data_IF_293793938046
#
_entry.id   IF_293793938046
#
_cell.length_a   1.000
_cell.length_b   1.000
_cell.length_c   1.000
_cell.angle_alpha   90.00
_cell.angle_beta   90.00
_cell.angle_gamma   90.00
#
_symmetry.space_group_name_H-M   'P 1'
#
loop_
_entity.id
_entity.type
_entity.pdbx_description
1 polymer ?
#
# COMPACT_ATOMS: atom_id res chain seq x y z
N UNK A 1 -21.76 -3.64 -18.33
CA UNK A 1 -21.66 -4.05 -16.82
C UNK A 1 -22.98 -4.21 -16.44
N UNK A 2 -23.38 -2.76 -15.66
CA UNK A 2 -24.68 -2.63 -14.98
C UNK A 2 -25.64 -3.59 -14.71
N UNK A 3 -26.24 -3.75 -16.39
CA UNK A 3 -27.70 -4.47 -16.81
C UNK A 3 -27.25 -5.85 -16.59
N UNK A 4 -26.08 -6.66 -16.68
CA UNK A 4 -25.84 -7.94 -16.65
C UNK A 4 -25.35 -8.73 -15.18
N UNK A 5 -24.90 -7.67 -13.83
CA UNK A 5 -24.31 -8.03 -12.47
C UNK A 5 -24.69 -7.18 -11.48
N UNK A 6 -24.92 -7.96 -10.37
CA UNK A 6 -25.26 -7.17 -9.34
C UNK A 6 -23.54 -6.28 -8.88
N UNK A 7 -22.68 -6.96 -8.70
CA UNK A 7 -21.46 -7.04 -8.03
C UNK A 7 -20.43 -6.86 -9.17
N UNK A 8 -19.44 -5.74 -9.07
CA UNK A 8 -18.00 -5.62 -9.43
C UNK A 8 -16.80 -6.11 -8.97
N UNK A 9 -16.23 -7.06 -9.20
CA UNK A 9 -14.78 -7.16 -8.67
C UNK A 9 -13.52 -6.79 -9.54
N UNK A 10 -12.84 -5.44 -8.14
CA UNK A 10 -12.16 -4.66 -8.01
C UNK A 10 -10.70 -5.37 -7.94
N UNK A 11 -9.61 -5.61 -8.50
CA UNK A 11 -8.84 -6.33 -8.07
C UNK A 11 -7.38 -5.42 -8.69
N UNK A 12 -6.42 -4.81 -7.93
CA UNK A 12 -5.46 -4.28 -8.19
C UNK A 12 -3.89 -4.81 -7.93
N UNK A 13 -2.31 -4.82 -8.18
CA UNK A 13 -1.48 -5.11 -7.94
C UNK A 13 -0.54 -3.77 -7.91
N UNK A 14 0.51 -4.16 -6.94
CA UNK A 14 1.96 -3.21 -6.85
C UNK A 14 2.58 -2.80 -7.78
N UNK A 15 2.21 -3.34 -9.03
CA UNK A 15 2.66 -3.85 -10.26
C UNK A 15 2.33 -2.83 -11.64
N UNK A 16 0.72 -1.99 -10.81
CA UNK A 16 0.51 -0.91 -11.74
C UNK A 16 -0.63 -1.62 -12.84
N UNK A 17 -1.00 -2.82 -12.44
CA UNK A 17 -1.86 -3.55 -12.93
C UNK A 17 -3.37 -3.56 -12.23
N UNK A 18 -4.70 -3.06 -13.18
CA UNK A 18 -5.75 -2.81 -12.46
C UNK A 18 -7.08 -3.74 -13.00
N UNK A 19 -7.30 -4.48 -12.60
CA UNK A 19 -8.60 -5.19 -13.61
C UNK A 19 -10.28 -4.85 -12.98
N UNK A 20 -11.18 -4.81 -13.69
CA UNK A 20 -12.62 -4.27 -13.09
C UNK A 20 -13.51 -5.81 -13.71
N UNK A 21 -13.81 -6.86 -13.48
CA UNK A 21 -14.57 -7.72 -13.49
C UNK A 21 -15.95 -7.77 -13.04
N UNK A 22 -16.76 -8.56 -13.76
CA UNK A 22 -18.67 -9.14 -13.50
C UNK A 22 -18.81 -10.18 -14.22
N UNK A 23 -19.00 -10.84 -13.23
CA UNK A 23 -19.06 -12.69 -13.40
C UNK A 23 -20.99 -12.36 -14.07
N UNK A 24 -21.52 -12.64 -14.99
CA UNK A 24 -22.44 -12.50 -15.60
C UNK A 24 -23.20 -13.94 -15.24
N UNK A 25 -23.42 -14.81 -14.32
CA UNK A 25 -24.24 -15.64 -13.54
C UNK A 25 -23.33 -17.11 -14.58
N UNK A 26 -24.07 -17.81 -15.23
CA UNK A 26 -23.60 -19.14 -15.77
C UNK A 26 -22.80 -19.16 -17.04
N UNK A 27 -23.05 -17.66 -18.01
CA UNK A 27 -22.71 -17.64 -19.10
C UNK A 27 -22.04 -16.78 -19.97
N UNK A 28 -20.92 -15.76 -19.00
CA UNK A 28 -19.87 -15.01 -19.06
C UNK A 28 -19.27 -14.18 -18.08
N UNK A 29 -17.40 -14.28 -18.26
CA UNK A 29 -17.02 -13.47 -17.07
C UNK A 29 -16.56 -12.18 -17.96
N UNK A 30 -17.09 -11.03 -17.94
CA UNK A 30 -16.69 -9.59 -18.24
C UNK A 30 -15.08 -9.35 -17.74
N UNK A 31 -14.01 -8.65 -18.11
CA UNK A 31 -13.07 -8.66 -17.48
C UNK A 31 -12.20 -7.37 -18.17
N UNK A 32 -12.58 -6.36 -17.40
CA UNK A 32 -11.25 -4.91 -18.05
C UNK A 32 -10.03 -4.78 -17.59
N UNK A 33 -8.98 -4.71 -18.18
CA UNK A 33 -7.55 -4.47 -17.45
C UNK A 33 -7.06 -3.41 -18.09
N UNK A 34 -6.23 -2.63 -16.94
CA UNK A 34 -6.06 -1.39 -17.06
C UNK A 34 -4.49 -1.86 -16.70
N UNK A 35 -3.43 -1.39 -17.68
CA UNK A 35 -1.56 -1.61 -17.06
C UNK A 35 -0.96 -0.17 -17.39
N UNK A 36 -0.08 0.00 -16.71
CA UNK A 36 1.08 1.03 -16.16
C UNK A 36 0.12 2.13 -15.40
N UNK A 37 -0.57 1.85 -14.80
CA UNK A 37 -1.11 2.86 -13.58
C UNK A 37 0.09 2.77 -12.29
N UNK A 38 -0.29 3.78 -11.74
CA UNK A 38 0.72 3.96 -10.69
C UNK A 38 0.55 3.18 -9.50
N UNK A 39 0.84 2.33 -9.00
CA UNK A 39 0.85 1.91 -7.55
C UNK A 39 1.87 2.80 -6.76
N UNK A 40 1.35 3.45 -5.49
CA UNK A 40 1.82 4.48 -4.73
C UNK A 40 2.19 3.69 -3.48
N UNK A 41 3.51 3.83 -3.51
CA UNK A 41 4.12 3.62 -1.98
C UNK A 41 3.47 4.68 -0.89
N UNK A 42 2.46 4.38 0.23
CA UNK A 42 2.15 5.20 1.10
C UNK A 42 3.31 5.56 2.41
N UNK A 43 4.10 4.02 2.27
CA UNK A 43 5.28 4.05 3.04
C UNK A 43 6.16 5.18 2.82
N UNK A 44 6.22 6.02 3.39
CA UNK A 44 7.84 7.23 3.48
C UNK A 44 8.89 5.85 3.00
N UNK A 45 9.13 6.51 1.80
CA UNK A 45 10.89 6.02 1.37
C UNK A 45 11.69 6.47 2.74
N UNK A 46 11.93 5.78 3.47
CA UNK A 46 13.46 5.81 4.08
C UNK A 46 14.36 5.58 3.28
N UNK A 47 14.60 7.35 2.84
CA UNK A 47 15.81 7.91 2.81
C UNK A 47 17.28 7.15 3.13
N UNK A 48 17.37 6.25 2.91
CA UNK A 48 18.89 5.29 2.80
C UNK A 48 19.72 6.11 1.85
N UNK A 49 19.62 7.00 2.22
CA UNK A 49 20.98 8.05 1.60
C UNK A 49 22.21 7.44 1.93
N UNK A 50 22.48 6.73 1.27
CA UNK A 50 24.31 5.98 0.81
C UNK A 50 24.83 7.07 0.91
N UNK A 51 25.29 8.01 1.46
CA UNK A 51 26.33 8.85 1.50
C UNK A 51 27.91 7.97 1.42
N UNK A 52 28.27 7.28 0.87
CA UNK A 52 29.74 6.90 0.55
C UNK A 52 30.24 8.17 -0.11
N UNK A 53 31.24 8.62 0.86
CA UNK A 53 32.62 9.40 0.56
C UNK A 53 32.62 10.45 1.55
N UNK A 54 33.53 10.78 2.94
CA UNK A 54 34.74 11.58 2.93
C UNK A 54 35.01 12.11 4.15
N UNK A 55 35.67 11.18 4.63
CA UNK A 55 36.93 11.80 6.11
C UNK A 55 36.04 12.67 6.77
N UNK A 56 36.23 12.83 8.11
CA UNK A 56 36.25 13.59 9.21
C UNK A 56 35.64 13.95 10.52
N UNK A 57 36.23 12.73 11.57
CA UNK A 57 36.79 13.39 12.83
C UNK A 57 35.15 13.15 13.68
N UNK A 58 35.62 12.46 14.99
CA UNK A 58 34.77 11.78 15.86
C UNK A 58 33.61 12.72 16.51
N UNK A 59 32.75 12.48 17.22
CA UNK A 59 31.70 12.78 17.78
C UNK A 59 30.78 13.59 18.11
N UNK A 60 29.21 13.01 18.02
CA UNK A 60 28.52 13.33 18.82
C UNK A 60 27.08 12.18 18.48
N UNK A 61 26.74 10.99 19.62
CA UNK A 61 26.30 10.20 19.45
C UNK A 61 24.55 10.59 19.52
N UNK A 62 23.69 10.22 18.63
CA UNK A 62 22.47 10.80 18.94
C UNK A 62 22.01 10.31 20.06
N UNK A 63 21.53 10.77 21.13
CA UNK A 63 21.33 10.09 22.35
C UNK A 63 19.79 9.91 22.15
N UNK A 64 19.52 7.90 22.14
CA UNK A 64 18.32 7.61 22.41
C UNK A 64 18.05 7.40 23.57
N UNK A 65 16.81 7.63 23.62
CA UNK A 65 15.46 8.43 25.25
C UNK A 65 15.75 7.44 26.05
N UNK A 66 16.70 7.32 27.41
CA UNK A 66 16.94 6.78 28.50
C UNK A 66 15.93 6.81 29.67
N UNK A 67 14.74 5.97 29.68
CA UNK A 67 13.29 6.23 31.16
C UNK A 67 14.69 6.26 32.19
N UNK A 68 14.60 7.17 33.07
CA UNK A 68 14.98 6.74 33.98
C UNK A 68 14.43 5.62 35.20
N UNK A 69 15.55 5.17 36.17
CA UNK A 69 15.22 4.27 36.91
C UNK A 69 15.94 3.83 37.58
N UNK A 70 16.44 4.47 39.35
CA UNK A 70 17.28 4.18 39.66
C UNK A 70 18.14 2.76 40.55
N UNK A 71 18.96 2.80 40.87
CA UNK A 71 19.38 1.83 41.79
C UNK A 71 20.68 1.15 40.93
N UNK A 72 21.92 1.36 42.31
CA UNK A 72 23.01 0.76 42.89
C UNK A 72 23.79 -0.53 42.51
N UNK A 73 24.80 -0.36 42.54
CA UNK A 73 25.71 -1.60 42.78
C UNK A 73 26.43 -2.41 41.49
N UNK A 74 27.67 -2.81 41.80
CA UNK A 74 28.53 -3.45 41.95
C UNK A 74 28.98 -4.70 40.50
N UNK A 75 30.18 -4.31 40.10
CA UNK A 75 31.49 -5.22 39.23
C UNK A 75 31.36 -6.04 38.45
N UNK A 76 31.85 -6.12 37.69
CA UNK A 76 32.59 -7.12 37.05
C UNK A 76 31.94 -8.11 36.11
N UNK A 77 32.65 -8.56 34.80
CA UNK A 77 31.97 -9.70 33.94
C UNK A 77 32.48 -9.29 32.67
N UNK A 78 33.61 -9.44 32.05
CA UNK A 78 33.72 -10.23 30.94
C UNK A 78 33.24 -11.31 30.24
N UNK A 79 32.29 -11.05 29.40
CA UNK A 79 31.53 -11.93 28.19
C UNK A 79 31.60 -11.51 26.82
N UNK A 80 32.36 -12.33 25.70
CA UNK A 80 32.68 -11.88 24.45
C UNK A 80 31.62 -11.76 23.59
N UNK A 81 31.11 -11.22 23.25
CA UNK A 81 30.36 -10.35 21.95
C UNK A 81 30.11 -12.19 20.67
N UNK A 82 29.20 -12.68 21.32
CA UNK A 82 29.24 -13.44 20.35
C UNK A 82 27.81 -12.58 19.39
N UNK A 83 28.80 -12.15 18.37
CA UNK A 83 28.48 -11.19 17.05
C UNK A 83 27.31 -12.32 16.47
N UNK A 84 25.82 -12.00 16.15
CA UNK A 84 25.19 -12.13 16.04
C UNK A 84 24.88 -11.48 14.60
N UNK A 85 25.41 -12.35 13.75
CA UNK A 85 24.97 -11.48 11.84
C UNK A 85 23.77 -11.45 11.60
N UNK A 86 23.52 -9.85 12.11
CA UNK A 86 22.47 -9.58 11.00
C UNK A 86 22.62 -9.76 9.41
N UNK A 87 21.37 -10.62 8.68
CA UNK A 87 21.55 -11.04 7.86
C UNK A 87 21.23 -9.41 6.86
N UNK A 88 22.07 -9.35 6.28
CA UNK A 88 21.62 -7.94 5.92
C UNK A 88 21.44 -8.31 3.70
N UNK A 89 20.45 -9.08 3.74
CA UNK A 89 19.83 -9.37 2.35
C UNK A 89 18.52 -8.90 2.29
N UNK A 90 18.09 -7.67 1.75
CA UNK A 90 16.39 -7.62 1.44
C UNK A 90 16.56 -8.07 0.17
N UNK A 91 15.66 -9.29 0.20
CA UNK A 91 15.65 -9.93 -1.22
C UNK A 91 14.82 -8.96 -2.09
N UNK A 92 15.65 -8.18 -3.25
CA UNK A 92 14.48 -7.33 -4.04
C UNK A 92 13.90 -8.35 -4.86
N UNK A 93 14.09 -9.45 -5.17
CA UNK A 93 12.68 -10.48 -5.78
C UNK A 93 11.99 -11.23 -4.88
N UNK A 94 11.52 -10.64 -3.78
CA UNK A 94 10.60 -10.92 -2.50
C UNK A 94 9.69 -9.73 -2.84
N UNK A 95 10.53 -8.92 -3.04
CA UNK A 95 9.53 -7.34 -2.95
C UNK A 95 8.84 -7.33 -4.27
N UNK A 96 9.60 -7.91 -5.44
CA UNK A 96 8.50 -8.24 -6.74
C UNK A 96 7.94 -9.06 -7.04
N UNK A 97 8.02 -10.14 -6.14
CA UNK A 97 6.92 -11.21 -6.12
C UNK A 97 5.81 -10.47 -5.19
N UNK A 98 5.93 -9.49 -4.10
CA UNK A 98 4.65 -9.48 -3.52
C UNK A 98 3.97 -7.84 -4.18
N UNK A 99 4.94 -7.17 -5.06
CA UNK A 99 4.00 -6.70 -5.83
C UNK A 99 3.25 -6.99 -7.17
N UNK A 100 3.00 -7.68 -7.64
CA UNK A 100 2.70 -8.77 -8.76
C UNK A 100 1.65 -9.14 -7.99
N UNK A 101 1.34 -9.39 -6.99
CA UNK A 101 0.24 -10.13 -5.85
C UNK A 101 -1.50 -9.21 -6.01
N UNK A 102 -2.15 -9.85 -6.84
CA UNK A 102 -3.15 -9.26 -6.75
C UNK A 102 -4.28 -9.17 -5.50
N UNK A 103 -4.38 -7.80 -4.96
CA UNK A 103 -5.42 -7.39 -4.07
C UNK A 103 -6.94 -7.40 -4.36
N UNK A 104 -8.25 -7.64 -4.08
CA UNK A 104 -9.34 -7.70 -4.57
C UNK A 104 -10.47 -7.32 -3.18
N UNK A 105 -11.48 -6.40 -3.83
CA UNK A 105 -12.62 -6.35 -3.39
C UNK A 105 -13.77 -6.63 -4.48
N UNK A 106 -14.94 -7.26 -4.03
CA UNK A 106 -16.70 -7.08 -4.62
C UNK A 106 -17.35 -6.06 -4.46
N UNK A 107 -18.03 -5.16 -5.03
CA UNK A 107 -18.65 -3.93 -5.12
C UNK A 107 -19.93 -4.13 -5.66
N UNK A 108 -21.03 -3.55 -4.96
CA UNK A 108 -22.06 -3.24 -5.35
C UNK A 108 -22.10 -2.35 -6.61
N UNK A 109 -22.33 -2.89 -7.92
CA UNK A 109 -21.91 -2.19 -9.15
C UNK A 109 -22.42 -0.36 -9.50
N UNK A 110 -23.86 -0.82 -8.72
CA UNK A 110 -25.04 0.40 -8.58
C UNK A 110 -23.85 1.92 -8.11
N UNK A 111 -23.49 1.29 -6.58
CA UNK A 111 -22.96 2.29 -5.68
C UNK A 111 -21.52 3.12 -6.71
N UNK A 112 -20.88 1.92 -7.28
CA UNK A 112 -19.07 2.01 -8.12
C UNK A 112 -19.84 3.02 -9.40
N UNK A 113 -20.77 2.74 -10.00
CA UNK A 113 -21.22 3.56 -11.08
C UNK A 113 -21.57 5.32 -10.81
N UNK A 114 -22.49 4.87 -10.04
CA UNK A 114 -22.73 6.66 -8.91
C UNK A 114 -21.46 7.38 -8.62
N UNK A 115 -20.76 6.58 -8.09
CA UNK A 115 -19.33 7.06 -7.66
C UNK A 115 -18.29 7.23 -8.80
N UNK A 116 -18.38 6.99 -10.03
CA UNK A 116 -17.66 7.26 -11.26
C UNK A 116 -18.65 8.09 -12.53
N UNK A 117 -19.85 8.67 -11.97
CA UNK A 117 -21.02 9.43 -12.76
C UNK A 117 -20.87 10.84 -11.57
N UNK A 118 -20.46 10.91 -10.58
CA UNK A 118 -20.78 11.79 -9.67
C UNK A 118 -19.57 13.63 -10.02
N UNK A 119 -18.37 12.92 -10.81
CA UNK A 119 -17.64 14.18 -10.84
C UNK A 119 -18.38 14.85 -12.77
N UNK A 120 -18.61 15.97 -12.58
CA UNK A 120 -19.04 16.84 -14.00
C UNK A 120 -17.55 17.42 -14.50
N UNK A 121 -16.54 17.66 -13.36
CA UNK A 121 -15.37 18.36 -14.06
C UNK A 121 -14.40 17.43 -13.80
N UNK A 122 -13.11 17.61 -14.77
CA UNK A 122 -12.13 16.88 -14.90
C UNK A 122 -11.55 16.66 -13.85
N UNK A 123 -10.81 15.44 -13.38
CA UNK A 123 -10.26 14.87 -12.00
C UNK A 123 -8.97 15.22 -12.17
N UNK A 124 -8.00 16.03 -11.56
CA UNK A 124 -6.54 15.87 -11.57
C UNK A 124 -5.50 14.48 -11.29
N UNK A 125 -6.78 13.55 -10.47
CA UNK A 125 -6.22 12.48 -10.13
C UNK A 125 -7.27 11.39 -9.65
N UNK A 126 -7.61 10.28 -9.72
CA UNK A 126 -8.17 9.66 -9.12
C UNK A 126 -7.60 7.92 -8.68
N UNK A 127 -7.77 7.90 -7.02
CA UNK A 127 -6.67 6.75 -6.61
C UNK A 127 -7.73 5.35 -5.88
N UNK A 128 -7.88 4.57 -6.23
CA UNK A 128 -8.06 3.31 -5.91
C UNK A 128 -7.39 2.40 -4.61
N UNK A 129 -8.05 2.28 -3.47
CA UNK A 129 -7.40 2.03 -2.37
C UNK A 129 -8.00 0.23 -1.73
N UNK A 130 -7.76 -0.78 -1.96
CA UNK A 130 -8.03 -2.09 -1.74
C UNK A 130 -7.84 -2.17 -0.39
N UNK A 131 -8.75 -2.06 0.80
CA UNK A 131 -8.37 -2.34 2.04
C UNK A 131 -8.96 -3.79 2.40
N UNK A 132 -8.06 -4.81 2.95
CA UNK A 132 -8.08 -6.47 3.26
C UNK A 132 -9.80 -6.92 2.83
N UNK A 133 -9.91 -6.89 1.66
CA UNK A 133 -11.21 -7.16 0.72
C UNK A 133 -12.44 -6.82 1.76
N UNK A 134 -12.41 -6.06 2.47
CA UNK A 134 -13.53 -5.50 3.12
C UNK A 134 -14.28 -4.15 3.04
N UNK A 135 -13.00 -3.22 2.16
CA UNK A 135 -13.30 -1.84 1.88
C UNK A 135 -12.51 -1.68 0.61
N UNK A 136 -13.18 -0.92 -0.49
CA UNK A 136 -12.61 0.35 -1.46
C UNK A 136 -12.93 1.39 -0.92
N UNK A 137 -11.54 2.30 -1.13
CA UNK A 137 -11.67 3.19 -1.03
C UNK A 137 -11.43 4.21 -1.69
N UNK A 138 -12.21 5.18 -2.45
CA UNK A 138 -11.84 5.60 -3.62
C UNK A 138 -11.59 7.36 -3.29
N UNK A 139 -10.57 7.65 -3.81
CA UNK A 139 -10.04 9.25 -3.74
C UNK A 139 -10.24 10.11 -4.93
N UNK A 140 -10.88 11.01 -4.84
CA UNK A 140 -10.85 11.90 -6.21
C UNK A 140 -10.12 13.32 -6.03
N UNK A 141 -9.01 13.54 -6.52
CA UNK A 141 -8.48 14.91 -6.65
C UNK A 141 -8.91 16.05 -7.83
N UNK A 142 -9.68 16.98 -7.39
CA UNK A 142 -9.85 18.70 -7.95
C UNK A 142 -8.64 19.12 -7.91
N UNK A 143 -8.09 20.19 -8.22
CA UNK A 143 -7.74 21.40 -8.20
C UNK A 143 -8.08 21.81 -7.32
N UNK A 144 -8.70 22.28 -6.91
CA UNK A 144 -9.02 22.80 -5.13
C UNK A 144 -10.17 21.77 -4.10
N UNK A 145 -10.28 20.77 -4.52
CA UNK A 145 -11.32 19.84 -3.40
C UNK A 145 -10.83 18.52 -3.75
N UNK A 146 -10.85 18.02 -2.64
CA UNK A 146 -10.52 16.07 -2.21
C UNK A 146 -12.37 15.61 -2.00
N UNK A 147 -12.36 14.69 -2.45
CA UNK A 147 -13.41 13.78 -2.65
C UNK A 147 -12.95 12.46 -1.90
N UNK A 148 -13.60 11.68 -0.52
CA UNK A 148 -13.53 10.41 -0.52
C UNK A 148 -14.88 9.61 -0.33
N UNK A 149 -14.29 8.75 -0.63
CA UNK A 149 -15.83 7.94 -0.91
C UNK A 149 -15.01 6.43 -0.20
N UNK A 150 -15.78 5.69 0.49
CA UNK A 150 -15.74 4.51 1.52
C UNK A 150 -16.90 3.60 0.82
N UNK A 151 -16.77 2.54 0.17
CA UNK A 151 -17.38 1.80 -0.41
C UNK A 151 -17.14 0.12 0.55
N UNK A 152 -18.49 -0.27 1.16
CA UNK A 152 -17.79 -1.46 1.66
C UNK A 152 -18.10 -2.76 0.70
N UNK A 153 -16.83 -3.45 1.18
CA UNK A 153 -17.11 -4.49 -0.06
C UNK A 153 -18.27 -5.81 0.45
N UNK A 154 -19.10 -6.48 -0.58
CA UNK A 154 -19.91 -7.64 -0.61
C UNK A 154 -19.13 -8.87 -0.58
N UNK A 155 -19.87 -9.58 0.93
CA UNK A 155 -19.54 -11.31 0.51
C UNK A 155 -19.95 -11.50 -0.55
N UNK A 156 -19.50 -12.20 -1.18
CA UNK A 156 -20.44 -13.01 -2.11
C UNK A 156 -20.09 -14.42 -1.45
#
# INVERSE_FOLDING_TARGET
MKRFAKFILISANGAGELHLGVNVETLARVRLTFRGLRARSWLPEHQSRSTQGADGDNSEEPRSAIWGGNGDDVTRGTFRDSRLEVPNCIDATASDAADQRFVSASLDIRRFAQLLSSPRIPLSCFVCNIIHEHLAQFVLLFDNCKLKFNMPAVNL
#
